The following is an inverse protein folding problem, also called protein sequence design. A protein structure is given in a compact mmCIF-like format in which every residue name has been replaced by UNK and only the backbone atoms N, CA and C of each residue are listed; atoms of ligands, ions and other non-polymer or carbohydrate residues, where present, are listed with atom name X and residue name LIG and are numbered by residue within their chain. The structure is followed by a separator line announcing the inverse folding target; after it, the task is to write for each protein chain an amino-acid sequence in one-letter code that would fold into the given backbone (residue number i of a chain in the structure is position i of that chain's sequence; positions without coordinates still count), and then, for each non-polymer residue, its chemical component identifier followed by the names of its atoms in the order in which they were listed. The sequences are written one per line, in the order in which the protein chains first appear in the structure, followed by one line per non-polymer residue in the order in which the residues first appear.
data_IF_927602424106
#
_entry.id   IF_927602424106
#
_cell.length_a   1.000
_cell.length_b   1.000
_cell.length_c   1.000
_cell.angle_alpha   90.00
_cell.angle_beta   90.00
_cell.angle_gamma   90.00
#
_symmetry.space_group_name_H-M   'P 1'
#
loop_
_entity.id
_entity.type
_entity.pdbx_description
1 polymer ?
#
# COMPACT_ATOMS: atom_id res chain seq x y z
N UNK A 1 9.24 -33.26 -67.10
CA UNK A 1 8.46 -33.30 -65.44
C UNK A 1 9.51 -34.43 -64.64
N UNK A 2 10.06 -33.70 -63.92
CA UNK A 2 10.02 -33.51 -62.23
C UNK A 2 10.01 -35.18 -61.70
N UNK A 3 10.82 -35.06 -60.44
CA UNK A 3 11.30 -33.87 -59.61
C UNK A 3 12.67 -34.17 -58.85
N UNK A 4 12.95 -33.23 -58.05
CA UNK A 4 14.37 -33.51 -57.53
C UNK A 4 13.78 -33.76 -56.22
N UNK A 5 14.71 -34.85 -55.55
CA UNK A 5 14.78 -35.49 -54.46
C UNK A 5 16.07 -35.22 -53.62
N UNK A 6 16.26 -34.35 -52.61
CA UNK A 6 17.62 -34.04 -52.37
C UNK A 6 17.57 -35.11 -50.99
N UNK A 7 18.41 -35.85 -50.22
CA UNK A 7 18.52 -36.69 -49.15
C UNK A 7 19.31 -35.67 -48.28
N UNK A 8 18.52 -35.55 -46.79
CA UNK A 8 18.60 -35.03 -45.68
C UNK A 8 19.35 -36.79 -45.33
N UNK A 9 20.49 -36.19 -44.21
CA UNK A 9 20.92 -36.66 -43.19
C UNK A 9 22.12 -37.23 -42.39
N UNK A 10 22.24 -36.93 -41.13
CA UNK A 10 23.63 -37.03 -40.15
C UNK A 10 24.74 -35.65 -40.27
N UNK A 11 25.36 -35.25 -39.28
CA UNK A 11 25.24 -35.11 -37.90
C UNK A 11 26.58 -35.10 -37.53
N UNK A 12 26.62 -34.39 -36.45
CA UNK A 12 26.01 -33.36 -35.01
C UNK A 12 26.23 -34.03 -33.53
N UNK A 13 27.03 -32.56 -32.93
CA UNK A 13 27.61 -32.60 -31.47
C UNK A 13 27.03 -31.57 -30.92
N UNK A 14 26.87 -31.47 -29.25
CA UNK A 14 26.45 -30.94 -28.63
C UNK A 14 27.45 -30.13 -27.27
N UNK A 15 26.87 -28.83 -27.34
CA UNK A 15 27.58 -27.98 -26.17
C UNK A 15 26.21 -27.29 -25.33
N UNK A 16 25.78 -28.20 -23.96
CA UNK A 16 24.88 -27.60 -23.11
C UNK A 16 25.79 -26.91 -22.18
N UNK A 17 26.22 -25.42 -22.05
CA UNK A 17 26.81 -24.66 -20.86
C UNK A 17 25.69 -24.46 -19.99
N UNK A 18 25.81 -25.52 -18.79
CA UNK A 18 24.98 -25.22 -17.63
C UNK A 18 25.85 -24.64 -16.45
N UNK A 19 25.11 -22.96 -16.48
CA UNK A 19 25.53 -22.49 -15.33
C UNK A 19 24.97 -21.07 -14.83
N UNK A 20 23.55 -20.94 -14.99
CA UNK A 20 23.10 -19.88 -14.52
C UNK A 20 22.76 -19.60 -12.88
N UNK A 21 23.72 -20.02 -12.16
CA UNK A 21 23.44 -19.58 -10.86
C UNK A 21 24.44 -18.06 -10.72
N UNK A 22 23.68 -17.43 -10.86
CA UNK A 22 23.97 -16.01 -10.37
C UNK A 22 22.97 -16.19 -8.98
N UNK A 23 23.39 -16.49 -7.95
CA UNK A 23 23.06 -16.53 -6.81
C UNK A 23 22.12 -15.53 -6.43
N UNK A 24 20.84 -15.51 -6.33
CA UNK A 24 20.34 -14.02 -5.78
C UNK A 24 20.27 -14.32 -3.86
N UNK A 25 21.57 -13.46 -3.89
CA UNK A 25 21.79 -12.83 -2.33
C UNK A 25 20.90 -12.22 -2.16
N UNK A 26 19.49 -13.75 -1.71
CA UNK A 26 18.64 -13.09 -0.78
C UNK A 26 18.54 -12.23 0.16
N UNK A 27 19.03 -10.81 0.38
CA UNK A 27 19.62 -10.12 1.57
C UNK A 27 18.33 -10.13 2.41
N UNK A 28 18.07 -11.02 3.69
CA UNK A 28 16.94 -10.80 4.54
C UNK A 28 16.98 -8.99 4.84
N UNK A 29 16.88 -8.28 3.69
CA UNK A 29 16.26 -6.52 4.34
C UNK A 29 15.69 -6.79 5.71
N UNK A 30 16.33 -6.64 6.28
CA UNK A 30 15.89 -5.95 7.76
C UNK A 30 15.05 -4.60 7.39
N UNK A 31 13.84 -4.84 8.05
CA UNK A 31 12.71 -4.30 6.72
C UNK A 31 12.51 -3.13 7.30
N UNK A 32 13.06 -2.16 6.74
CA UNK A 32 13.57 -0.89 6.84
C UNK A 32 11.82 -0.19 7.00
N UNK A 33 11.98 0.70 8.02
CA UNK A 33 10.37 1.59 8.37
C UNK A 33 10.41 2.75 7.70
N UNK A 34 11.48 3.09 6.68
CA UNK A 34 11.98 3.99 5.70
C UNK A 34 10.54 3.97 4.93
N UNK A 35 9.16 4.89 4.13
CA UNK A 35 8.37 4.96 3.12
C UNK A 35 8.80 4.70 2.01
N UNK A 36 8.34 3.55 1.61
CA UNK A 36 8.63 3.68 0.14
C UNK A 36 8.46 4.07 -0.68
N UNK A 37 9.02 4.90 -2.02
CA UNK A 37 8.14 5.78 -3.02
C UNK A 37 7.59 4.69 -4.26
N UNK A 38 7.60 3.68 -4.46
CA UNK A 38 7.56 2.68 -5.66
C UNK A 38 7.50 1.29 -4.92
N UNK A 39 6.82 0.45 -5.42
CA UNK A 39 6.74 -0.77 -4.97
C UNK A 39 6.44 -1.57 -6.17
N UNK A 40 6.99 -3.16 -6.51
CA UNK A 40 7.33 -4.08 -7.42
C UNK A 40 6.02 -4.55 -7.90
N UNK A 41 5.08 -4.22 -8.72
CA UNK A 41 4.31 -4.65 -9.58
C UNK A 41 3.87 -6.37 -9.05
N UNK A 42 4.88 -6.82 -10.15
CA UNK A 42 5.31 -8.22 -9.83
C UNK A 42 4.54 -8.83 -8.40
N UNK A 43 5.42 -8.27 -7.41
CA UNK A 43 5.86 -9.02 -5.90
C UNK A 43 4.82 -8.75 -5.42
N UNK A 44 3.78 -7.47 -5.84
CA UNK A 44 2.27 -7.35 -5.08
C UNK A 44 1.21 -8.67 -5.79
N UNK A 45 0.61 -9.51 -3.89
CA UNK A 45 0.06 -10.81 -3.97
C UNK A 45 -1.56 -10.11 -3.96
N UNK A 46 -2.23 -9.60 -2.72
CA UNK A 46 -2.89 -8.50 -2.52
C UNK A 46 -2.90 -7.26 -2.42
N UNK A 47 -4.33 -6.87 -2.27
CA UNK A 47 -4.15 -5.57 -1.84
C UNK A 47 -5.99 -5.73 -0.97
N UNK A 48 -6.20 -4.65 0.29
CA UNK A 48 -7.00 -4.77 1.27
C UNK A 48 -7.19 -3.64 1.37
N UNK A 49 -8.30 -2.63 0.97
CA UNK A 49 -8.98 -1.28 1.44
C UNK A 49 -9.54 -1.60 2.78
N UNK A 50 -9.03 -0.70 3.50
CA UNK A 50 -9.40 -0.23 4.86
C UNK A 50 -10.36 0.83 4.72
N UNK A 51 -10.29 1.72 3.97
CA UNK A 51 -11.22 3.43 3.91
C UNK A 51 -11.32 3.56 2.84
N UNK A 52 -11.86 4.86 2.36
CA UNK A 52 -11.68 5.79 1.55
C UNK A 52 -10.14 6.59 1.46
N UNK A 53 -9.33 6.26 2.25
CA UNK A 53 -8.00 6.83 2.13
C UNK A 53 -6.61 5.97 2.67
N UNK A 54 -6.92 4.46 3.02
CA UNK A 54 -5.70 4.08 3.15
C UNK A 54 -6.25 2.49 2.71
N UNK A 55 -4.92 2.30 1.91
CA UNK A 55 -4.92 0.43 1.27
C UNK A 55 -3.94 0.13 1.81
N UNK A 56 -4.03 -1.56 1.80
CA UNK A 56 -2.32 -2.20 2.51
C UNK A 56 -2.46 -2.70 1.08
N UNK A 57 -1.00 -3.02 0.85
CA UNK A 57 -0.35 -3.84 0.02
C UNK A 57 0.43 -4.96 0.29
N UNK A 58 -0.28 -6.44 -0.02
CA UNK A 58 1.12 -7.17 0.38
C UNK A 58 1.73 -7.64 -0.51
N UNK A 59 3.08 -7.89 -0.32
CA UNK A 59 4.47 -8.42 -1.22
C UNK A 59 4.44 -9.98 -0.42
N UNK A 60 4.93 -10.92 -1.67
CA UNK A 60 5.62 -11.99 -0.73
C UNK A 60 7.08 -11.73 0.16
N UNK A 61 7.14 -12.58 0.99
CA UNK A 61 8.14 -12.54 2.03
C UNK A 61 7.26 -11.84 2.59
N UNK A 62 6.15 -11.63 3.29
CA UNK A 62 5.08 -11.20 4.59
C UNK A 62 5.36 -10.01 4.71
N UNK A 63 5.77 -9.72 3.48
CA UNK A 63 5.77 -7.34 4.06
C UNK A 63 4.85 -7.15 3.42
N UNK A 64 4.31 -6.43 4.25
CA UNK A 64 3.14 -5.62 4.13
C UNK A 64 3.33 -4.33 4.15
N UNK A 65 2.69 -2.98 2.77
CA UNK A 65 2.80 -1.51 2.68
C UNK A 65 1.40 -1.30 3.52
N UNK A 66 1.28 -0.15 4.24
CA UNK A 66 0.24 0.80 3.79
C UNK A 66 0.50 2.08 2.76
N UNK A 67 -0.12 2.37 1.81
CA UNK A 67 -0.31 3.73 1.57
C UNK A 67 -1.71 4.53 1.77
N UNK A 68 -1.30 5.21 2.15
CA UNK A 68 -2.27 6.72 2.63
C UNK A 68 -2.27 7.59 1.49
N UNK A 69 -3.23 7.57 0.58
CA UNK A 69 -3.55 8.50 -0.54
C UNK A 69 -3.78 9.50 -0.35
N UNK A 70 -3.26 10.73 -1.12
CA UNK A 70 -2.94 12.09 -0.58
C UNK A 70 -4.42 12.89 -0.22
N UNK A 71 -5.97 12.10 -0.79
CA UNK A 71 -6.77 12.81 -0.57
C UNK A 71 -7.79 11.40 -0.40
N UNK A 72 -8.87 11.97 0.52
CA UNK A 72 -9.71 10.65 -0.04
C UNK A 72 -10.26 10.35 -1.21
N UNK A 73 -10.75 9.00 -1.54
CA UNK A 73 -11.29 8.76 -2.46
C UNK A 73 -12.56 7.98 -2.55
N UNK A 74 -13.65 8.48 -3.02
CA UNK A 74 -14.67 8.20 -2.65
C UNK A 74 -15.35 6.77 -3.56
N UNK A 75 -16.16 6.47 -2.91
CA UNK A 75 -16.35 5.10 -3.76
C UNK A 75 -15.21 3.97 -3.24
N UNK A 76 -14.16 4.08 -3.01
CA UNK A 76 -13.03 3.06 -2.60
C UNK A 76 -13.49 2.07 -1.34
N UNK A 77 -13.90 2.68 -0.34
CA UNK A 77 -14.59 1.57 0.84
C UNK A 77 -15.62 1.22 0.12
N UNK A 78 -16.59 1.70 -0.34
CA UNK A 78 -17.92 0.82 -0.82
C UNK A 78 -17.42 -0.11 -1.76
N UNK A 79 -16.35 -0.29 -2.83
CA UNK A 79 -16.57 -0.95 -3.95
C UNK A 79 -15.25 -2.08 -3.65
N UNK A 80 -14.46 -1.28 -2.97
CA UNK A 80 -13.06 -2.59 -2.15
C UNK A 80 -11.92 -2.47 -3.49
N UNK A 81 -12.44 -1.87 -4.75
CA UNK A 81 -11.62 -2.71 -5.86
C UNK A 81 -11.22 -1.50 -7.01
N UNK A 82 -10.44 -1.36 -7.17
CA UNK A 82 -9.93 -0.48 -7.91
C UNK A 82 -8.56 -1.22 -9.45
N UNK A 83 -8.45 -0.20 -10.33
CA UNK A 83 -7.54 -0.59 -11.29
C UNK A 83 -6.33 0.19 -11.51
N UNK A 84 -5.10 -0.17 -11.52
CA UNK A 84 -3.58 0.74 -11.64
C UNK A 84 -3.49 1.68 -12.52
N UNK A 85 -3.48 2.95 -12.94
CA UNK A 85 -2.61 3.85 -13.90
C UNK A 85 -1.91 4.10 -13.69
N UNK A 86 -0.73 3.72 -13.71
CA UNK A 86 0.80 3.78 -13.93
C UNK A 86 1.63 4.76 -14.91
N UNK A 87 1.72 6.04 -14.41
CA UNK A 87 2.80 7.11 -15.41
C UNK A 87 3.72 6.20 -16.32
N UNK A 88 4.70 5.82 -15.95
CA UNK A 88 5.53 5.55 -16.49
C UNK A 88 5.20 4.25 -17.73
N UNK A 89 4.26 3.60 -17.48
CA UNK A 89 3.57 2.75 -18.38
C UNK A 89 3.90 1.27 -17.79
N UNK A 90 3.23 -0.07 -18.40
CA UNK A 90 3.53 -0.91 -18.22
C UNK A 90 4.90 -1.63 -18.20
N UNK A 91 6.02 -1.20 -18.65
CA UNK A 91 7.80 -2.18 -18.98
C UNK A 91 8.03 -1.67 -17.42
N UNK A 92 8.02 -0.33 -16.75
CA UNK A 92 9.00 -0.41 -15.47
C UNK A 92 8.23 -1.51 -14.59
N UNK A 93 6.95 -1.92 -14.35
CA UNK A 93 6.45 -3.13 -14.01
C UNK A 93 6.43 -2.51 -12.03
N UNK A 94 6.25 -1.29 -12.28
CA UNK A 94 6.43 -0.73 -10.62
C UNK A 94 5.23 0.15 -10.56
N UNK A 95 4.87 0.49 -9.24
CA UNK A 95 3.70 1.13 -8.42
C UNK A 95 4.26 2.46 -7.84
N UNK A 96 3.91 3.71 -8.39
CA UNK A 96 4.89 4.51 -7.33
C UNK A 96 3.73 5.96 -7.20
N UNK A 97 4.19 6.49 -5.37
CA UNK A 97 3.38 7.63 -5.34
C UNK A 97 3.24 8.18 -6.39
N UNK A 98 3.60 8.70 -7.08
CA UNK A 98 3.05 9.36 -8.49
C UNK A 98 1.76 8.67 -9.47
N UNK A 99 1.46 7.42 -9.13
CA UNK A 99 0.45 6.66 -10.03
C UNK A 99 -0.81 6.99 -9.55
N UNK A 100 -2.12 6.68 -10.01
CA UNK A 100 -3.12 6.64 -9.82
C UNK A 100 -3.89 5.69 -9.90
N UNK A 101 -4.98 5.07 -8.74
CA UNK A 101 -5.89 4.35 -8.98
C UNK A 101 -7.38 5.04 -9.19
N UNK A 102 -7.51 3.83 -9.85
CA UNK A 102 -9.09 4.60 -10.75
C UNK A 102 -10.51 3.13 -9.84
N UNK A 103 -11.49 3.76 -8.85
CA UNK A 103 -12.01 3.11 -8.36
C UNK A 103 -13.13 1.88 -9.67
N UNK A 104 -13.55 1.08 -9.31
CA UNK A 104 -13.94 -0.15 -10.30
C UNK A 104 -15.21 -0.04 -9.36
N UNK A 105 -16.50 0.87 -10.04
CA UNK A 105 -17.85 0.75 -9.86
C UNK A 105 -18.53 -0.18 -10.41
N UNK A 106 -19.66 -0.79 -10.32
CA UNK A 106 -20.64 -1.67 -11.56
C UNK A 106 -21.01 -1.19 -12.70
N UNK A 107 -20.98 -0.15 -12.41
CA UNK A 107 -21.55 1.11 -13.92
C UNK A 107 -20.35 1.10 -14.84
N UNK A 108 -19.24 1.02 -14.02
CA UNK A 108 -17.44 1.04 -14.80
C UNK A 108 -16.57 2.05 -14.13
N UNK A 109 -15.75 3.05 -14.50
CA UNK A 109 -14.82 3.38 -13.59
C UNK A 109 -15.34 4.78 -12.97
N UNK A 110 -14.78 4.45 -11.66
CA UNK A 110 -15.07 5.84 -10.50
C UNK A 110 -13.94 6.84 -10.88
N UNK A 111 -13.85 7.30 -9.54
CA UNK A 111 -13.01 8.68 -9.22
C UNK A 111 -11.58 7.67 -9.35
N UNK A 112 -10.56 8.87 -10.25
CA UNK A 112 -8.95 8.47 -10.22
C UNK A 112 -8.62 9.02 -8.64
N UNK A 113 -7.89 8.84 -8.01
CA UNK A 113 -6.90 9.11 -6.81
C UNK A 113 -5.53 8.45 -6.50
N UNK A 114 -5.00 9.99 -6.23
CA UNK A 114 -2.98 9.67 -6.41
C UNK A 114 -2.82 8.70 -5.39
N UNK A 115 -2.07 7.76 -5.58
CA UNK A 115 -1.34 6.93 -4.33
C UNK A 115 -0.15 8.18 -3.44
N UNK A 116 0.20 7.80 -2.49
CA UNK A 116 0.61 8.55 -1.15
C UNK A 116 1.85 7.60 -1.34
N UNK A 117 2.91 7.80 -0.24
CA UNK A 117 4.00 7.11 -0.13
C UNK A 117 3.59 5.41 0.51
N UNK A 118 4.13 4.46 0.69
CA UNK A 118 4.47 2.89 0.84
C UNK A 118 4.80 3.10 2.46
N UNK A 119 4.34 2.92 3.08
CA UNK A 119 4.77 3.21 4.78
C UNK A 119 4.62 1.41 4.78
N UNK A 120 6.11 1.04 5.60
CA UNK A 120 6.12 -0.36 5.93
C UNK A 120 5.68 -0.93 7.32
N UNK A 121 4.55 -2.08 7.02
CA UNK A 121 4.09 -2.67 8.28
C UNK A 121 4.96 -3.90 8.70
N UNK A 122 4.78 -4.24 10.15
CA UNK A 122 5.08 -5.58 10.53
C UNK A 122 2.87 -6.35 10.04
N UNK A 123 3.69 -7.34 10.02
CA UNK A 123 2.26 -8.46 9.67
C UNK A 123 1.00 -8.19 11.05
N UNK A 124 1.59 -7.81 12.25
CA UNK A 124 0.48 -7.65 13.34
C UNK A 124 -0.01 -6.27 13.47
N UNK A 125 1.02 -5.01 12.86
CA UNK A 125 0.55 -4.21 12.35
C UNK A 125 -0.47 -3.87 11.47
N UNK A 126 -0.48 -4.43 10.25
CA UNK A 126 -1.15 -4.84 9.52
C UNK A 126 -3.16 -5.36 9.76
N UNK A 127 -2.51 -6.36 10.56
CA UNK A 127 -3.55 -7.24 10.97
C UNK A 127 -4.71 -6.49 12.25
N UNK A 128 -4.14 -5.69 13.21
CA UNK A 128 -4.47 -4.82 13.88
C UNK A 128 -5.38 -3.34 13.22
N UNK A 129 -5.32 -3.28 11.91
CA UNK A 129 -5.59 -2.33 10.69
C UNK A 129 -6.48 -2.72 10.23
N UNK A 130 -7.07 -4.27 10.19
CA UNK A 130 -8.03 -5.02 9.42
C UNK A 130 -9.06 -5.71 10.03
N UNK A 131 -8.43 -5.72 11.51
CA UNK A 131 -9.58 -5.94 13.05
C UNK A 131 -10.00 -4.96 13.65
N UNK A 132 -9.08 -3.87 13.67
CA UNK A 132 -9.53 -2.90 14.44
C UNK A 132 -11.10 -2.44 14.33
N UNK A 133 -11.33 -1.50 15.74
CA UNK A 133 -13.23 -1.05 15.37
C UNK A 133 -12.95 -0.22 13.90
N UNK A 134 -14.03 -0.32 13.88
CA UNK A 134 -14.62 0.64 12.81
C UNK A 134 -14.45 1.97 13.45
N UNK A 135 -14.29 3.59 13.01
CA UNK A 135 -14.24 4.70 13.55
C UNK A 135 -15.25 5.30 14.33
N UNK A 136 -16.74 4.13 14.04
CA UNK A 136 -17.76 4.61 14.71
C UNK A 136 -17.61 3.96 16.09
N UNK A 137 -18.25 4.48 17.36
CA UNK A 137 -18.16 3.72 18.68
C UNK A 137 -16.63 3.46 19.14
N UNK A 138 -16.09 4.00 19.96
CA UNK A 138 -15.32 4.05 20.75
C UNK A 138 -15.80 5.44 21.89
N UNK A 139 -16.72 5.57 22.26
CA UNK A 139 -17.58 6.40 23.67
C UNK A 139 -17.01 6.47 24.48
N UNK A 140 -15.59 6.95 25.03
CA UNK A 140 -15.62 6.89 26.10
C UNK A 140 -16.27 7.93 27.23
N UNK A 141 -16.81 7.43 27.93
CA UNK A 141 -17.65 8.48 28.99
C UNK A 141 -16.23 9.47 29.45
N UNK A 142 -17.04 10.70 28.43
CA UNK A 142 -16.39 11.60 29.34
C UNK A 142 -17.04 11.86 31.20
N UNK A 143 -15.95 11.05 32.42
CA UNK A 143 -15.92 11.98 33.52
C UNK A 143 -16.30 13.32 33.33
N UNK A 144 -16.92 14.00 34.30
CA UNK A 144 -17.44 15.35 34.21
C UNK A 144 -16.10 15.92 35.49
N UNK A 145 -15.46 16.83 34.95
CA UNK A 145 -14.32 17.37 36.12
C UNK A 145 -15.48 17.25 37.12
N UNK A 146 -14.41 17.16 38.32
CA UNK A 146 -15.07 18.06 39.75
C UNK A 146 -14.99 19.54 39.90
N UNK A 147 -16.53 20.15 40.34
CA UNK A 147 -16.15 21.49 40.11
C UNK A 147 -15.25 21.85 41.66
N UNK A 148 -14.26 22.44 40.59
CA UNK A 148 -13.26 23.15 41.59
C UNK A 148 -13.74 24.01 42.80
N UNK A 149 -13.62 24.22 44.17
CA UNK A 149 -14.07 24.71 45.17
C UNK A 149 -14.26 26.52 44.92
N UNK A 150 -15.18 27.24 45.09
CA UNK A 150 -15.05 28.35 44.80
C UNK A 150 -13.54 29.18 45.39
N UNK A 151 -12.56 29.78 44.15
CA UNK A 151 -12.03 30.98 44.39
C UNK A 151 -12.17 32.26 45.14
N UNK A 152 -11.65 32.21 46.27
CA UNK A 152 -11.78 33.53 46.92
C UNK A 152 -11.69 34.97 46.72
N UNK A 153 -12.50 35.65 47.01
CA UNK A 153 -12.58 36.84 46.40
C UNK A 153 -10.87 37.28 46.54
N UNK A 154 -10.54 38.17 45.12
CA UNK A 154 -9.59 39.06 45.58
C UNK A 154 -9.39 40.22 46.77
N UNK A 155 -8.77 40.93 47.25
CA UNK A 155 -8.91 41.18 48.72
C UNK A 155 -8.86 43.01 48.33
N UNK A 156 -9.17 43.85 48.42
CA UNK A 156 -9.36 45.55 47.81
C UNK A 156 -8.18 46.16 48.24
N UNK A 157 -7.62 47.17 46.78
CA UNK A 157 -6.46 48.01 47.32
C UNK A 157 -6.53 48.83 48.22
N UNK A 158 -5.57 49.40 49.35
CA UNK A 158 -5.52 50.02 49.92
C UNK A 158 -5.75 51.54 49.48
N UNK A 159 -6.61 52.27 50.14
CA UNK A 159 -6.44 53.57 50.00
C UNK A 159 -5.37 54.87 49.66
N UNK A 160 -5.38 55.80 48.47
CA UNK A 160 -4.12 56.24 47.88
C UNK A 160 -3.96 57.46 48.67
N UNK A 161 -2.57 57.48 48.86
CA UNK A 161 -1.33 58.89 49.26
C UNK A 161 -1.32 59.59 48.23
#
# INVERSE_FOLDING_TARGET
MAFRVLPTLLGGVVALSLANAAAEEDDEDEASREPLRCLSMNRIRATQVLDNQRVLFFQGRDRVFLNRLDRECLGLARYGTFEYNVKGGAREARLCSTDVITVLEPTGRGLNCELGMFEPLSQAEAESLVSGPSPAVISVPVEPPEPEPDAEPPAEPGPPQ
#
